data_IF_291478393843
#
_entry.id   IF_291478393843
#
_cell.length_a   1.000
_cell.length_b   1.000
_cell.length_c   1.000
_cell.angle_alpha   90.00
_cell.angle_beta   90.00
_cell.angle_gamma   90.00
#
_symmetry.space_group_name_H-M   'P 1'
#
loop_
_entity.id
_entity.type
_entity.pdbx_description
1 polymer ?
#
# COMPACT_ATOMS: atom_id res chain seq x y z
N UNK A 1 -9.00 32.56 -0.09
CA UNK A 1 -9.02 31.33 -0.33
C UNK A 1 -10.00 30.32 -0.22
N UNK A 2 -10.33 29.74 -1.37
CA UNK A 2 -11.16 28.89 -1.86
C UNK A 2 -11.14 27.42 -1.25
N UNK A 3 -11.93 26.49 -0.52
CA UNK A 3 -11.64 25.21 -0.03
C UNK A 3 -11.95 24.07 -1.25
N UNK A 4 -11.16 23.31 -1.06
CA UNK A 4 -11.33 22.71 -2.68
C UNK A 4 -11.50 20.98 -1.90
N UNK A 5 -11.91 19.97 -2.46
CA UNK A 5 -11.86 18.69 -2.15
C UNK A 5 -11.78 17.65 -3.30
N UNK A 6 -10.38 16.90 -2.79
CA UNK A 6 -10.52 15.52 -3.96
C UNK A 6 -10.36 14.52 -3.51
N UNK A 7 -11.36 13.60 -3.96
CA UNK A 7 -11.40 12.38 -3.41
C UNK A 7 -10.79 11.30 -5.00
N UNK A 8 -10.28 10.35 -4.28
CA UNK A 8 -10.06 9.02 -4.68
C UNK A 8 -10.82 7.48 -4.35
N UNK A 9 -11.72 7.23 -5.13
CA UNK A 9 -12.28 6.01 -4.85
C UNK A 9 -11.78 4.79 -5.50
N UNK A 10 -11.54 3.57 -4.63
CA UNK A 10 -10.41 2.76 -4.81
C UNK A 10 -11.25 1.62 -4.80
N UNK A 11 -11.44 0.86 -5.69
CA UNK A 11 -11.98 -0.76 -5.70
C UNK A 11 -11.43 -1.26 -4.53
N UNK A 12 -11.69 -2.11 -3.88
CA UNK A 12 -10.92 -2.90 -2.65
C UNK A 12 -11.76 -4.36 -2.58
N UNK A 13 -11.23 -5.24 -2.53
CA UNK A 13 -11.74 -6.82 -2.17
C UNK A 13 -12.04 -6.46 -0.52
N UNK A 14 -13.31 -6.89 0.08
CA UNK A 14 -13.59 -6.79 1.48
C UNK A 14 -14.25 -8.15 1.80
N UNK A 15 -13.55 -8.48 2.77
CA UNK A 15 -14.45 -9.91 3.88
C UNK A 15 -15.28 -9.99 4.09
N UNK A 16 -16.83 -10.63 4.30
CA UNK A 16 -17.95 -10.72 4.63
C UNK A 16 -18.22 -10.44 5.80
N UNK A 17 -17.78 -9.50 6.39
CA UNK A 17 -18.05 -8.79 8.17
C UNK A 17 -17.19 -7.42 8.47
N UNK A 18 -16.34 -6.87 7.55
CA UNK A 18 -16.00 -5.51 7.66
C UNK A 18 -17.30 -4.87 8.17
N UNK A 19 -17.25 -3.48 8.86
CA UNK A 19 -17.70 -2.23 8.80
C UNK A 19 -17.52 -1.14 8.30
N UNK A 20 -18.22 -0.49 8.13
CA UNK A 20 -17.85 1.18 7.50
C UNK A 20 -16.52 1.45 8.86
N UNK A 21 -15.85 2.30 8.04
CA UNK A 21 -14.59 3.22 8.80
C UNK A 21 -14.76 4.49 8.38
N UNK A 22 -14.45 5.22 9.00
CA UNK A 22 -13.75 6.43 8.97
C UNK A 22 -12.99 6.95 9.57
N UNK A 23 -11.58 7.37 8.88
CA UNK A 23 -10.46 7.25 9.60
C UNK A 23 -9.94 9.10 9.42
N UNK A 24 -9.78 9.83 10.25
CA UNK A 24 -8.94 11.37 10.16
C UNK A 24 -7.33 10.79 10.40
N UNK A 25 -6.63 10.63 9.51
CA UNK A 25 -5.66 10.70 9.76
C UNK A 25 -4.70 12.40 9.68
N UNK A 26 -5.59 12.99 9.43
CA UNK A 26 -4.77 14.26 9.21
C UNK A 26 -3.30 14.90 9.63
N UNK A 27 -3.94 14.49 11.40
CA UNK A 27 -2.25 14.66 12.30
C UNK A 27 -1.08 13.33 12.47
N UNK A 28 -1.99 12.50 11.40
CA UNK A 28 -0.61 11.51 11.06
C UNK A 28 0.04 11.59 10.11
N UNK A 29 -0.18 12.46 8.76
CA UNK A 29 -0.18 12.58 7.30
C UNK A 29 1.01 14.01 8.03
N UNK A 30 0.51 14.93 8.58
CA UNK A 30 1.22 16.00 9.14
C UNK A 30 2.49 15.61 9.51
N UNK A 31 2.98 14.73 10.52
CA UNK A 31 3.87 14.43 11.33
C UNK A 31 5.12 14.34 10.19
N UNK A 32 4.61 13.72 9.08
CA UNK A 32 5.99 13.43 7.91
C UNK A 32 5.70 14.64 6.48
N UNK A 33 4.54 15.63 6.75
CA UNK A 33 4.77 16.65 5.69
C UNK A 33 5.23 18.07 6.33
N UNK A 34 5.49 17.90 7.50
CA UNK A 34 6.25 18.85 8.25
C UNK A 34 7.62 18.42 8.19
N UNK A 35 8.49 17.43 7.36
CA UNK A 35 9.74 17.41 7.73
C UNK A 35 10.09 17.94 5.84
N UNK A 36 11.30 18.34 6.57
CA UNK A 36 11.70 19.26 4.88
C UNK A 36 12.73 17.47 4.34
N UNK A 37 13.11 16.37 4.44
CA UNK A 37 13.67 15.57 4.47
C UNK A 37 12.31 14.63 3.76
N UNK A 38 11.23 15.05 3.94
CA UNK A 38 10.28 14.05 3.07
C UNK A 38 10.29 14.66 1.44
N UNK A 39 10.67 15.63 0.99
CA UNK A 39 10.48 16.16 0.23
C UNK A 39 11.79 15.81 -0.74
N UNK A 40 12.97 15.82 -0.20
CA UNK A 40 14.36 15.08 -0.60
C UNK A 40 14.59 13.53 -0.29
N UNK A 41 13.02 13.07 -0.45
CA UNK A 41 13.32 11.45 -0.86
C UNK A 41 13.18 11.36 -2.11
N UNK A 42 14.27 10.22 -2.28
CA UNK A 42 14.58 9.55 -3.11
C UNK A 42 13.61 8.27 -3.71
N UNK A 43 13.13 7.85 -2.73
CA UNK A 43 12.04 6.56 -2.85
C UNK A 43 10.39 7.19 -2.50
N UNK A 44 9.96 7.17 -3.89
CA UNK A 44 8.69 7.43 -4.56
C UNK A 44 7.73 6.20 -4.24
N UNK A 45 6.80 6.29 -3.87
CA UNK A 45 5.32 4.89 -3.87
C UNK A 45 4.57 5.71 -5.11
N UNK A 46 5.05 4.74 -5.91
CA UNK A 46 3.78 5.01 -7.26
C UNK A 46 3.65 6.70 -7.40
N UNK A 47 3.84 7.57 -6.62
CA UNK A 47 4.12 9.00 -7.39
C UNK A 47 5.48 9.26 -8.56
N UNK A 48 4.90 10.19 -9.26
CA UNK A 48 5.17 10.43 -10.53
C UNK A 48 5.90 11.72 -10.60
N UNK A 49 5.34 12.19 -9.48
CA UNK A 49 5.90 14.13 -9.53
C UNK A 49 6.30 14.24 -8.18
N UNK A 50 6.87 15.19 -8.36
CA UNK A 50 7.86 16.00 -7.12
C UNK A 50 6.75 16.85 -6.13
N UNK A 51 6.58 16.46 -4.66
CA UNK A 51 6.11 17.25 -3.67
C UNK A 51 6.86 18.40 -3.23
N UNK A 52 6.33 19.54 -3.26
CA UNK A 52 6.37 20.41 -2.46
C UNK A 52 6.05 20.72 -1.45
N UNK A 53 6.51 21.85 -0.16
CA UNK A 53 5.98 22.70 0.92
C UNK A 53 4.95 23.33 0.70
N UNK A 54 4.75 24.25 -0.18
CA UNK A 54 4.05 25.09 -0.55
C UNK A 54 2.56 24.20 -1.03
N UNK A 55 2.78 23.35 -1.49
CA UNK A 55 1.34 22.59 -2.09
C UNK A 55 0.74 21.55 -0.58
N UNK A 56 1.58 21.10 -0.51
CA UNK A 56 1.30 20.24 0.85
C UNK A 56 0.77 21.05 2.07
N UNK A 57 1.28 22.13 2.15
CA UNK A 57 1.14 23.45 3.48
C UNK A 57 -0.43 23.57 2.95
N UNK A 58 -0.88 23.47 1.92
CA UNK A 58 -2.54 24.07 1.66
C UNK A 58 -3.58 22.78 2.23
N UNK A 59 -2.45 21.85 2.54
CA UNK A 59 -3.72 20.51 2.96
C UNK A 59 -4.11 20.73 4.22
N UNK A 60 -5.48 20.86 4.51
CA UNK A 60 -6.61 21.11 5.88
C UNK A 60 -6.62 20.09 5.91
N UNK A 61 -7.46 18.53 5.59
CA UNK A 61 -7.86 17.58 5.84
C UNK A 61 -7.20 16.65 4.92
N UNK A 62 -7.71 15.18 5.34
CA UNK A 62 -7.10 14.07 5.09
C UNK A 62 -8.15 12.94 5.96
N UNK A 63 -8.71 12.15 5.28
CA UNK A 63 -10.19 11.34 5.21
C UNK A 63 -9.44 10.08 4.33
N UNK A 64 -9.80 8.88 5.38
CA UNK A 64 -10.22 7.82 4.74
C UNK A 64 -11.73 6.75 4.79
N UNK A 65 -12.43 6.62 4.26
CA UNK A 65 -13.56 5.98 4.59
C UNK A 65 -13.36 4.73 3.87
N UNK A 66 -13.82 3.96 5.02
CA UNK A 66 -14.07 2.69 4.21
C UNK A 66 -15.39 1.88 3.90
N UNK A 67 -15.77 1.51 3.00
CA UNK A 67 -17.13 1.35 2.61
C UNK A 67 -17.32 -0.49 2.21
N UNK A 68 -17.61 -1.80 3.18
CA UNK A 68 -17.72 -2.70 2.83
C UNK A 68 -18.94 -3.69 1.63
N UNK A 69 -18.45 -4.12 0.98
CA UNK A 69 -20.01 -4.57 0.17
C UNK A 69 -20.20 -6.19 0.77
N UNK A 70 -21.19 -6.50 -0.14
CA UNK A 70 -21.78 -7.84 0.37
C UNK A 70 -21.22 -8.77 -0.61
N UNK A 71 -21.58 -10.26 -0.50
CA UNK A 71 -21.05 -11.39 -1.85
C UNK A 71 -21.60 -10.85 -3.09
N UNK A 72 -22.54 -10.15 -3.10
CA UNK A 72 -23.44 -10.30 -4.46
C UNK A 72 -22.87 -9.05 -5.50
N UNK A 73 -22.70 -9.26 -6.83
CA UNK A 73 -21.86 -8.40 -7.46
C UNK A 73 -22.91 -7.21 -7.98
N UNK A 74 -24.26 -7.84 -8.89
CA UNK A 74 -25.38 -6.70 -9.31
C UNK A 74 -25.56 -5.45 -8.03
N UNK A 75 -25.71 -6.37 -6.66
CA UNK A 75 -26.06 -5.19 -5.57
C UNK A 75 -24.60 -4.46 -5.15
N UNK A 76 -23.08 -4.61 -5.37
CA UNK A 76 -22.31 -3.72 -5.26
C UNK A 76 -21.82 -2.98 -6.17
N UNK A 77 -22.36 -2.76 -7.55
CA UNK A 77 -22.66 -2.22 -8.56
C UNK A 77 -22.91 -0.84 -8.18
N UNK A 78 -24.36 -0.86 -8.00
CA UNK A 78 -25.36 0.01 -7.47
C UNK A 78 -25.44 0.38 -6.58
N UNK A 79 -24.70 -0.07 -5.30
CA UNK A 79 -24.27 0.97 -3.74
C UNK A 79 -22.98 1.26 -4.19
N UNK A 80 -21.82 0.50 -4.94
CA UNK A 80 -20.56 1.87 -5.47
C UNK A 80 -20.78 2.80 -6.22
N UNK A 81 -21.90 2.98 -6.92
CA UNK A 81 -22.40 4.43 -7.39
C UNK A 81 -23.23 4.69 -7.11
N UNK A 82 -24.10 4.38 -5.67
CA UNK A 82 -25.06 5.31 -4.37
C UNK A 82 -24.12 5.94 -3.70
N UNK A 83 -22.87 5.39 -3.51
CA UNK A 83 -21.82 6.25 -2.41
C UNK A 83 -21.00 7.10 -3.05
N UNK A 84 -20.76 6.62 -4.37
CA UNK A 84 -20.01 7.66 -5.34
C UNK A 84 -20.60 9.14 -5.09
N UNK A 85 -22.24 8.86 -6.02
CA UNK A 85 -23.26 10.18 -5.98
C UNK A 85 -23.43 10.14 -4.93
N UNK A 86 -23.75 10.09 -3.52
CA UNK A 86 -23.52 10.29 -2.25
C UNK A 86 -22.33 11.74 -1.59
N UNK A 87 -21.24 11.15 -2.19
CA UNK A 87 -20.20 12.01 -1.99
C UNK A 87 -19.73 13.21 -2.74
N UNK A 88 -20.19 12.84 -4.09
CA UNK A 88 -19.52 14.19 -4.84
C UNK A 88 -20.88 14.61 -5.68
N UNK A 89 -22.07 14.28 -5.36
CA UNK A 89 -23.14 14.80 -5.94
C UNK A 89 -23.46 14.04 -7.10
N UNK A 90 -24.86 14.22 -7.63
CA UNK A 90 -25.56 13.24 -9.03
C UNK A 90 -24.63 14.27 -10.23
N UNK A 91 -24.16 13.62 -10.99
CA UNK A 91 -23.55 14.10 -12.47
C UNK A 91 -24.22 13.32 -13.48
N UNK A 92 -25.51 13.95 -14.36
CA UNK A 92 -26.01 13.25 -15.17
C UNK A 92 -25.04 13.32 -16.78
N UNK A 93 -24.65 13.86 -16.66
CA UNK A 93 -23.30 14.49 -17.66
C UNK A 93 -22.04 13.17 -17.91
N UNK A 94 -22.12 12.93 -16.69
CA UNK A 94 -20.88 12.13 -16.78
C UNK A 94 -21.08 10.98 -15.80
N UNK A 95 -22.31 10.08 -15.85
CA UNK A 95 -22.75 9.02 -15.52
C UNK A 95 -22.01 7.75 -16.04
N UNK A 96 -21.57 8.25 -17.65
CA UNK A 96 -20.67 6.86 -18.45
C UNK A 96 -19.29 7.03 -17.75
N UNK A 97 -18.79 7.86 -16.89
CA UNK A 97 -17.98 7.65 -16.38
C UNK A 97 -17.62 6.18 -15.52
N UNK A 98 -18.80 6.69 -14.42
CA UNK A 98 -19.11 5.50 -13.46
C UNK A 98 -19.29 4.17 -14.20
N UNK A 99 -20.12 3.99 -15.29
CA UNK A 99 -20.73 2.91 -16.01
C UNK A 99 -19.69 2.33 -16.78
N UNK A 100 -18.61 2.43 -17.02
CA UNK A 100 -17.70 2.35 -18.03
C UNK A 100 -16.48 1.90 -17.16
N UNK A 101 -16.06 2.32 -15.78
CA UNK A 101 -15.34 2.13 -14.79
C UNK A 101 -15.43 0.72 -14.10
N UNK A 102 -14.06 0.49 -13.31
CA UNK A 102 -14.09 -0.81 -13.03
C UNK A 102 -14.99 -1.20 -11.42
N UNK A 103 -14.96 -0.25 -11.16
CA UNK A 103 -16.07 0.10 -9.83
C UNK A 103 -17.17 -0.76 -9.82
N UNK A 104 -17.18 -1.58 -11.01
CA UNK A 104 -18.84 -2.51 -11.00
C UNK A 104 -18.40 -3.41 -9.88
N UNK A 105 -16.74 -4.34 -10.50
CA UNK A 105 -16.61 -5.24 -9.31
C UNK A 105 -15.82 -5.49 -8.38
N UNK A 106 -16.34 -4.12 -8.11
CA UNK A 106 -15.45 -3.91 -6.36
C UNK A 106 -16.89 -4.98 -5.32
N UNK A 107 -15.33 -5.40 -4.33
CA UNK A 107 -16.54 -6.26 -3.22
C UNK A 107 -16.51 -4.74 -1.90
N UNK A 108 -16.12 -3.82 -2.30
CA UNK A 108 -15.98 -2.84 -0.98
C UNK A 108 -15.19 -1.69 -1.52
N UNK A 109 -15.35 -0.13 -1.39
CA UNK A 109 -14.98 0.88 -1.48
C UNK A 109 -14.24 1.68 -0.73
N UNK A 110 -12.61 2.25 -0.95
CA UNK A 110 -12.14 2.95 -0.60
C UNK A 110 -11.85 4.69 -0.75
N UNK A 111 -12.20 5.22 -0.03
CA UNK A 111 -12.34 7.08 -0.36
C UNK A 111 -11.39 7.43 0.61
N UNK A 112 -10.31 8.14 -0.27
CA UNK A 112 -8.92 9.10 -0.02
C UNK A 112 -9.60 10.34 -0.53
N UNK A 113 -10.32 11.21 1.07
CA UNK A 113 -10.44 12.76 0.58
C UNK A 113 -9.30 13.45 1.30
N UNK A 114 -9.03 14.48 0.54
CA UNK A 114 -8.02 15.51 0.70
C UNK A 114 -9.05 16.77 0.33
N UNK A 115 -9.26 18.01 1.78
CA UNK A 115 -9.67 18.89 1.70
C UNK A 115 -8.20 19.89 1.75
N UNK A 116 -8.23 20.89 0.80
CA UNK A 116 -6.94 21.69 0.79
C UNK A 116 -8.02 22.99 0.22
N UNK A 117 -6.71 24.36 0.15
CA UNK A 117 -6.95 25.70 0.22
C UNK A 117 -6.33 26.23 -0.95
N UNK A 118 -7.12 27.01 -1.97
CA UNK A 118 -6.36 27.46 -3.13
C UNK A 118 -7.28 28.13 -4.14
N UNK A 119 -6.65 28.86 -4.68
CA UNK A 119 -7.37 29.54 -5.99
C UNK A 119 -7.27 28.57 -7.53
N UNK A 120 -8.09 27.05 -7.13
CA UNK A 120 -7.85 26.46 -8.51
C UNK A 120 -8.93 27.00 -9.29
N UNK A 121 -9.37 26.91 -10.35
CA UNK A 121 -10.04 26.47 -11.38
C UNK A 121 -10.48 25.15 -12.38
N UNK A 122 -11.13 24.48 -11.57
CA UNK A 122 -10.93 23.05 -12.84
C UNK A 122 -11.58 23.16 -13.98
N UNK A 123 -10.58 22.41 -14.89
CA UNK A 123 -10.99 22.63 -16.05
C UNK A 123 -12.55 21.41 -16.32
N UNK A 124 -13.53 22.15 -17.01
CA UNK A 124 -14.63 21.34 -17.01
C UNK A 124 -14.12 19.84 -17.77
N UNK A 125 -15.03 18.89 -17.61
CA UNK A 125 -14.39 17.65 -18.20
C UNK A 125 -15.08 17.61 -19.32
N UNK A 126 -14.99 17.31 -20.08
CA UNK A 126 -15.20 17.65 -21.95
C UNK A 126 -16.73 16.43 -22.07
N UNK A 127 -17.63 16.63 -22.63
CA UNK A 127 -18.50 15.63 -22.78
C UNK A 127 -17.77 14.55 -23.95
N UNK A 128 -18.39 13.66 -23.79
CA UNK A 128 -18.08 12.44 -24.77
C UNK A 128 -18.48 13.09 -26.05
N UNK A 129 -18.98 13.84 -26.25
CA UNK A 129 -18.92 13.96 -28.54
C UNK A 129 -17.83 15.50 -28.11
N UNK A 130 -17.91 15.89 -26.97
CA UNK A 130 -16.12 16.91 -27.38
C UNK A 130 -15.24 16.58 -27.25
N UNK A 131 -15.10 15.58 -26.26
CA UNK A 131 -13.12 15.03 -26.36
C UNK A 131 -12.99 14.39 -27.51
N UNK A 132 -13.13 14.61 -28.71
CA UNK A 132 -12.86 14.95 -30.13
C UNK A 132 -12.40 16.32 -31.17
N UNK A 133 -12.74 17.39 -30.05
CA UNK A 133 -12.79 18.91 -30.15
C UNK A 133 -11.27 19.27 -29.55
N UNK A 134 -10.53 19.42 -30.76
CA UNK A 134 -8.98 19.45 -30.68
C UNK A 134 -8.85 21.03 -29.71
N UNK A 135 -9.65 22.03 -30.17
CA UNK A 135 -9.49 23.21 -29.97
C UNK A 135 -10.01 23.50 -28.27
N UNK A 136 -11.08 22.72 -27.64
CA UNK A 136 -11.36 22.54 -26.34
C UNK A 136 -9.87 21.50 -25.78
N UNK A 137 -9.34 20.78 -26.31
CA UNK A 137 -8.08 19.93 -26.15
C UNK A 137 -6.95 21.03 -25.40
N UNK A 138 -6.92 21.44 -26.72
CA UNK A 138 -5.71 22.95 -26.75
C UNK A 138 -5.45 23.76 -25.93
N UNK A 139 -6.82 24.09 -24.73
CA UNK A 139 -7.11 24.88 -23.59
C UNK A 139 -7.36 24.54 -22.80
N UNK A 140 -6.38 23.16 -22.34
CA UNK A 140 -6.30 22.71 -21.17
C UNK A 140 -5.71 23.67 -19.98
N UNK A 141 -6.00 23.81 -18.93
CA UNK A 141 -6.00 24.57 -17.78
C UNK A 141 -4.39 23.93 -16.96
N UNK A 142 -3.17 23.94 -17.52
CA UNK A 142 -1.56 23.67 -17.23
C UNK A 142 -1.74 23.79 -15.63
N UNK A 143 -1.96 24.92 -14.73
CA UNK A 143 -1.50 24.65 -13.53
C UNK A 143 -2.86 23.92 -13.02
N UNK A 144 -3.78 23.66 -13.21
CA UNK A 144 -5.06 22.66 -12.90
C UNK A 144 -4.19 21.01 -13.21
N UNK A 145 -3.77 20.61 -14.23
CA UNK A 145 -3.16 19.32 -14.30
C UNK A 145 -1.50 19.62 -13.56
N UNK A 146 -0.49 20.49 -12.97
CA UNK A 146 0.14 20.14 -12.21
C UNK A 146 -0.29 20.03 -10.90
N UNK A 147 -1.08 20.72 -10.38
CA UNK A 147 -2.02 19.99 -9.06
C UNK A 147 -2.52 18.85 -8.85
N UNK A 148 -3.13 18.43 -10.04
CA UNK A 148 -3.95 17.01 -10.22
C UNK A 148 -2.67 16.16 -10.09
N UNK A 149 -1.27 16.39 -10.80
CA UNK A 149 -0.32 15.16 -10.73
C UNK A 149 0.11 14.85 -9.26
N UNK A 150 0.62 16.33 -8.65
CA UNK A 150 0.73 16.47 -7.40
C UNK A 150 -0.21 16.04 -6.28
N UNK A 151 -1.11 15.87 -6.28
CA UNK A 151 -2.54 15.54 -5.47
C UNK A 151 -2.89 14.23 -5.70
N UNK A 152 -2.37 14.12 -7.39
CA UNK A 152 -2.46 11.86 -7.22
C UNK A 152 -0.95 11.35 -6.10
N UNK A 153 -0.05 11.86 -6.72
CA UNK A 153 0.94 11.59 -6.14
C UNK A 153 1.12 11.57 -4.42
N UNK A 154 0.49 12.50 -3.91
CA UNK A 154 0.03 12.84 -2.94
C UNK A 154 -0.80 11.93 -2.31
N UNK A 155 -1.87 11.42 -2.51
CA UNK A 155 -2.73 10.51 -2.28
C UNK A 155 -2.37 8.92 -2.22
N UNK A 156 -1.60 8.86 -3.43
CA UNK A 156 -0.31 7.37 -3.38
C UNK A 156 0.09 7.00 -1.92
N UNK A 157 0.89 8.57 -1.86
CA UNK A 157 2.05 8.65 -0.61
C UNK A 157 1.01 8.26 0.16
N UNK A 158 -0.17 8.46 1.10
CA UNK A 158 -1.05 8.56 1.62
C UNK A 158 -1.84 7.09 1.85
N UNK A 159 -1.96 6.90 0.84
CA UNK A 159 -2.55 5.42 0.63
C UNK A 159 -1.52 4.12 1.41
N UNK A 160 -0.14 4.44 0.46
CA UNK A 160 1.01 3.51 0.80
C UNK A 160 1.45 3.91 2.41
N UNK A 161 1.31 4.81 3.15
CA UNK A 161 1.53 5.03 4.17
C UNK A 161 0.31 4.00 5.12
N UNK A 162 -1.02 4.37 4.57
CA UNK A 162 -1.97 3.61 5.47
C UNK A 162 -1.89 2.52 5.45
N UNK A 163 -1.75 2.17 4.22
CA UNK A 163 -2.03 0.24 3.57
C UNK A 163 -0.04 -0.40 4.66
N UNK A 164 0.44 0.50 4.86
CA UNK A 164 1.81 -0.17 5.84
C UNK A 164 1.17 -0.72 7.02
N UNK A 165 0.22 0.52 7.75
CA UNK A 165 -0.37 0.81 8.73
C UNK A 165 -1.14 -0.66 9.16
N UNK A 166 -2.06 -1.02 8.10
CA UNK A 166 -3.28 -1.47 8.00
C UNK A 166 -2.67 -3.34 7.85
N UNK A 167 -1.50 -3.28 7.42
CA UNK A 167 -0.52 -4.38 7.66
C UNK A 167 0.07 -4.93 8.89
N UNK A 168 0.69 -4.10 9.28
CA UNK A 168 1.64 -3.87 10.73
C UNK A 168 0.62 -4.62 11.63
N UNK A 169 -0.63 -3.96 11.54
CA UNK A 169 -1.85 -4.17 12.90
C UNK A 169 -2.73 -5.43 12.11
N UNK A 170 -2.85 -5.71 10.92
CA UNK A 170 -4.09 -6.88 10.76
C UNK A 170 -3.16 -8.01 10.22
N UNK A 171 -2.40 -8.95 11.06
CA UNK A 171 -2.02 -9.98 9.93
C UNK A 171 -2.79 -10.95 9.50
N UNK A 172 -2.55 -10.98 7.74
CA UNK A 172 -3.12 -11.59 7.00
C UNK A 172 -3.00 -12.81 6.87
N UNK A 173 -4.16 -13.59 6.91
CA UNK A 173 -4.15 -15.00 6.89
C UNK A 173 -5.09 -15.70 5.62
N UNK A 174 -3.78 -16.44 4.53
CA UNK A 174 -3.85 -17.49 3.67
C UNK A 174 -5.62 -16.34 2.76
N UNK A 175 -5.80 -15.23 2.21
CA UNK A 175 -6.22 -14.78 1.21
C UNK A 175 -6.52 -15.78 0.12
N UNK A 176 -8.44 -16.11 -0.59
CA UNK A 176 -8.00 -16.55 -1.44
C UNK A 176 -7.70 -15.20 -2.75
N UNK A 177 -6.87 -15.57 -3.70
CA UNK A 177 -5.91 -14.77 -4.47
C UNK A 177 -7.19 -14.84 -6.09
N UNK A 178 -7.43 -13.85 -6.32
CA UNK A 178 -7.71 -13.41 -7.76
C UNK A 178 -6.70 -14.05 -8.82
N UNK A 179 -7.30 -14.88 -10.10
CA UNK A 179 -5.96 -15.78 -10.92
C UNK A 179 -6.36 -14.91 -12.34
N UNK A 180 -6.49 -13.61 -12.07
CA UNK A 180 -7.06 -13.09 -12.75
C UNK A 180 -6.39 -11.61 -12.61
N UNK A 181 -5.40 -10.73 -13.17
CA UNK A 181 -5.03 -9.27 -13.03
C UNK A 181 -6.31 -8.59 -12.82
N UNK A 182 -6.93 -8.16 -11.41
CA UNK A 182 -7.62 -7.14 -11.95
C UNK A 182 -7.86 -5.78 -12.91
N UNK A 183 -8.77 -6.07 -13.65
CA UNK A 183 -9.03 -4.23 -13.78
C UNK A 183 -9.58 -3.55 -12.98
N UNK A 184 -8.52 -3.33 -12.05
CA UNK A 184 -9.11 -2.27 -10.91
C UNK A 184 -8.30 -0.76 -11.61
N UNK A 185 -9.62 -0.01 -11.63
CA UNK A 185 -9.40 1.70 -12.05
C UNK A 185 -10.36 2.47 -11.06
N UNK A 186 -9.88 3.36 -10.66
CA UNK A 186 -10.00 4.10 -9.49
C UNK A 186 -10.71 5.03 -10.16
N UNK A 187 -11.75 5.93 -8.98
CA UNK A 187 -12.26 7.20 -9.77
C UNK A 187 -11.78 8.30 -9.22
N UNK A 188 -11.80 9.61 -9.94
CA UNK A 188 -11.01 10.53 -9.03
C UNK A 188 -11.81 11.43 -9.26
N UNK A 189 -12.34 12.26 -7.83
CA UNK A 189 -13.20 13.73 -8.62
C UNK A 189 -12.21 14.84 -7.66
N UNK A 190 -12.32 15.69 -8.06
CA UNK A 190 -12.68 17.35 -7.59
C UNK A 190 -13.77 17.79 -7.16
N UNK A 191 -13.69 18.76 -6.06
CA UNK A 191 -14.84 19.28 -6.48
C UNK A 191 -14.39 20.62 -4.82
N UNK A 192 -15.36 21.86 -5.61
CA UNK A 192 -14.93 23.17 -5.12
C UNK A 192 -15.65 24.12 -5.72
N UNK A 193 -15.07 24.89 -6.44
CA UNK A 193 -15.53 25.97 -7.97
C UNK A 193 -16.05 25.73 -9.00
N UNK A 194 -16.20 24.03 -9.45
CA UNK A 194 -16.32 23.29 -10.41
C UNK A 194 -16.22 21.81 -9.94
N UNK A 195 -16.49 20.84 -11.19
CA UNK A 195 -15.96 19.87 -10.52
C UNK A 195 -15.71 18.64 -11.53
N UNK A 196 -14.67 17.70 -11.62
CA UNK A 196 -14.02 17.25 -12.65
C UNK A 196 -13.90 15.94 -11.82
N UNK A 197 -14.13 15.01 -12.96
CA UNK A 197 -13.63 13.67 -12.46
C UNK A 197 -13.30 12.84 -13.89
N UNK A 198 -12.41 11.58 -13.10
CA UNK A 198 -11.63 10.73 -14.69
C UNK A 198 -11.47 9.49 -13.67
N UNK A 199 -11.40 8.40 -14.45
CA UNK A 199 -10.65 7.48 -14.00
C UNK A 199 -9.49 7.28 -14.26
N UNK A 200 -8.63 6.64 -13.23
CA UNK A 200 -7.42 6.74 -12.81
C UNK A 200 -7.21 5.05 -12.57
N UNK A 201 -6.21 4.52 -13.40
CA UNK A 201 -5.74 3.11 -13.30
C UNK A 201 -4.57 3.25 -11.93
N UNK A 202 -5.45 2.34 -11.20
CA UNK A 202 -4.73 1.93 -9.43
C UNK A 202 -5.31 0.69 -9.00
N UNK A 203 -4.38 -0.16 -8.41
CA UNK A 203 -4.27 -1.65 -7.67
C UNK A 203 -4.31 -1.47 -6.50
N UNK A 204 -3.61 0.12 -6.07
CA UNK A 204 -3.48 0.25 -4.53
C UNK A 204 -4.91 -0.04 -3.86
N UNK A 205 -4.85 -0.63 -3.20
CA UNK A 205 -6.23 -1.31 -2.14
C UNK A 205 -6.88 -2.63 -2.94
N UNK A 206 -6.72 -3.01 -3.74
CA UNK A 206 -7.21 -4.06 -4.20
C UNK A 206 -6.93 -5.67 -3.83
N UNK A 207 -6.62 -6.01 -2.44
CA UNK A 207 -6.24 -6.36 -1.12
C UNK A 207 -7.37 -6.76 -0.41
N UNK A 208 -8.24 -7.65 0.11
CA UNK A 208 -8.75 -8.22 0.89
C UNK A 208 -8.27 -7.34 2.22
N UNK A 209 -9.15 -6.36 2.43
CA UNK A 209 -9.59 -5.35 3.79
C UNK A 209 -10.14 -6.49 5.14
N UNK A 210 -9.89 -6.64 6.33
CA UNK A 210 -10.42 -7.08 7.39
C UNK A 210 -10.23 -6.22 8.18
N UNK A 211 -11.30 -5.16 8.34
CA UNK A 211 -11.10 -4.04 9.90
C UNK A 211 -12.29 -4.46 10.62
N UNK A 212 -11.75 -5.29 12.19
CA UNK A 212 -12.22 -5.60 13.38
C UNK A 212 -12.12 -4.56 14.21
N UNK A 213 -13.09 -4.41 14.69
CA UNK A 213 -13.42 -3.04 15.84
C UNK A 213 -12.57 -2.97 16.67
N UNK A 214 -12.11 -4.24 17.43
CA UNK A 214 -11.40 -4.22 19.00
C UNK A 214 -9.96 -4.21 18.10
N UNK A 215 -9.75 -3.74 16.78
CA UNK A 215 -8.08 -3.64 16.60
C UNK A 215 -8.16 -1.81 16.07
N UNK A 216 -8.86 -1.86 15.81
CA UNK A 216 -8.83 -0.01 15.30
C UNK A 216 -8.09 0.39 16.50
N UNK A 217 -7.96 0.63 17.72
CA UNK A 217 -7.18 1.30 18.92
C UNK A 217 -5.76 0.82 18.57
N UNK A 218 -5.32 -0.48 18.08
CA UNK A 218 -4.15 -0.95 17.36
C UNK A 218 -3.64 0.10 16.45
N UNK A 219 -4.25 -0.01 15.25
CA UNK A 219 -4.12 0.88 13.95
C UNK A 219 -3.75 2.13 14.88
N UNK A 220 -4.46 2.85 15.60
CA UNK A 220 -4.03 4.15 16.28
C UNK A 220 -3.27 4.45 16.71
N UNK A 221 -2.57 3.05 17.15
CA UNK A 221 -1.38 3.34 18.19
C UNK A 221 -0.10 2.96 17.09
N UNK A 222 -0.26 2.15 16.28
CA UNK A 222 0.82 2.14 15.34
C UNK A 222 1.02 3.27 14.23
N UNK A 223 0.01 3.98 13.78
CA UNK A 223 0.43 4.95 12.47
C UNK A 223 1.18 6.66 12.88
N UNK A 224 1.18 6.72 14.35
CA UNK A 224 1.81 7.96 14.51
C UNK A 224 3.59 7.79 14.75
N UNK A 225 3.76 5.95 14.93
CA UNK A 225 5.04 5.25 15.10
C UNK A 225 5.70 5.34 13.74
N UNK A 226 5.04 4.98 12.71
CA UNK A 226 5.48 4.76 11.28
C UNK A 226 5.96 6.49 10.39
N UNK A 227 4.61 7.06 10.96
CA UNK A 227 4.64 8.32 10.48
C UNK A 227 5.81 9.25 11.18
N UNK A 228 6.21 8.79 11.84
CA UNK A 228 7.97 9.75 12.72
C UNK A 228 8.66 9.15 11.72
N UNK A 229 8.50 7.77 10.76
CA UNK A 229 9.68 7.78 10.19
C UNK A 229 9.65 7.01 8.74
N UNK A 230 8.23 8.11 8.10
CA UNK A 230 8.16 7.93 6.88
C UNK A 230 8.72 9.00 5.89
N UNK A 231 9.10 9.71 6.53
CA UNK A 231 10.18 10.70 5.09
C UNK A 231 11.39 10.69 5.41
N UNK A 232 11.79 8.87 5.53
CA UNK A 232 12.69 8.33 5.11
C UNK A 232 13.17 7.64 4.23
N UNK A 233 14.11 7.54 3.81
CA UNK A 233 14.06 6.47 2.34
C UNK A 233 14.71 5.20 3.07
N UNK A 234 13.35 4.58 3.45
CA UNK A 234 13.53 3.33 3.91
C UNK A 234 12.96 2.31 2.81
N UNK A 235 14.44 1.50 2.35
CA UNK A 235 13.85 -0.08 1.45
C UNK A 235 13.15 -0.87 1.38
N UNK A 236 13.02 -1.22 2.78
CA UNK A 236 12.04 -1.92 2.70
C UNK A 236 10.50 -2.37 3.22
N UNK A 237 9.84 -0.84 3.33
CA UNK A 237 9.26 0.10 2.85
C UNK A 237 8.78 -0.25 1.56
N UNK A 238 9.23 0.66 0.49
CA UNK A 238 9.50 0.24 -0.62
C UNK A 238 8.98 -1.13 -1.20
N UNK A 239 9.54 -1.97 -1.18
CA UNK A 239 10.03 -3.38 -1.42
C UNK A 239 8.94 -3.98 -1.11
N UNK A 240 8.45 -3.82 0.63
CA UNK A 240 7.41 -4.66 0.80
C UNK A 240 5.76 -4.28 0.21
N UNK A 241 5.60 -2.66 -0.12
CA UNK A 241 4.38 -2.11 -0.11
C UNK A 241 4.41 -2.94 -2.11
N UNK A 242 5.13 -3.05 -2.54
CA UNK A 242 5.31 -3.04 -3.93
C UNK A 242 4.91 -4.91 -3.60
N UNK A 243 5.22 -5.82 -2.98
CA UNK A 243 4.93 -7.25 -3.08
C UNK A 243 3.45 -7.22 -2.10
N UNK A 244 2.70 -6.51 -1.59
CA UNK A 244 1.93 -6.61 -1.32
C UNK A 244 0.19 -5.86 -1.51
N UNK A 245 0.56 -4.86 -2.53
CA UNK A 245 -0.55 -3.85 -2.96
C UNK A 245 -1.65 -4.38 -3.65
N UNK A 246 -1.48 -5.44 -3.91
CA UNK A 246 -2.74 -6.36 -4.74
C UNK A 246 -3.11 -7.43 -4.52
N UNK A 247 -4.23 -8.00 -4.41
CA UNK A 247 -4.92 -9.24 -4.11
C UNK A 247 -3.98 -10.37 -5.67
N UNK A 248 -3.80 -10.07 -6.75
CA UNK A 248 -3.35 -10.63 -7.64
C UNK A 248 -2.02 -10.65 -7.32
N UNK A 249 -1.36 -12.22 -6.93
CA UNK A 249 -0.05 -11.93 -6.40
C UNK A 249 0.23 -13.33 -7.46
N UNK A 250 1.95 -12.76 -7.59
CA UNK A 250 2.81 -13.41 -8.80
C UNK A 250 3.85 -13.63 -8.06
N UNK A 251 4.33 -14.44 -8.67
CA UNK A 251 6.38 -14.45 -8.43
C UNK A 251 7.27 -13.39 -8.53
N UNK A 252 6.70 -12.94 -8.97
CA UNK A 252 7.30 -11.11 -8.70
C UNK A 252 6.75 -10.39 -7.05
N UNK A 253 5.99 -10.30 -6.81
CA UNK A 253 5.70 -10.31 -5.75
C UNK A 253 6.17 -10.82 -4.38
N UNK A 254 6.11 -12.15 -4.68
CA UNK A 254 7.03 -12.92 -3.74
C UNK A 254 8.56 -12.70 -3.65
N UNK A 255 9.04 -12.21 -4.44
CA UNK A 255 11.12 -11.81 -5.16
C UNK A 255 10.82 -10.69 -4.09
N UNK A 256 9.58 -9.60 -4.90
CA UNK A 256 9.87 -8.56 -3.68
C UNK A 256 9.62 -8.68 -2.59
N UNK A 257 8.98 -9.46 -1.36
CA UNK A 257 8.53 -10.23 -0.12
C UNK A 257 10.07 -9.92 0.26
N UNK A 258 11.04 -11.65 -0.85
CA UNK A 258 12.32 -11.84 -0.55
C UNK A 258 13.38 -10.48 -0.47
N UNK A 259 13.13 -9.48 -1.48
CA UNK A 259 14.16 -8.40 -1.35
C UNK A 259 13.75 -7.64 0.25
N UNK A 260 12.73 -7.03 0.52
CA UNK A 260 11.92 -6.57 1.58
C UNK A 260 12.83 -7.44 3.00
N UNK A 261 13.25 -8.82 3.01
CA UNK A 261 13.87 -9.07 4.09
C UNK A 261 15.25 -9.02 3.77
N UNK A 262 16.01 -9.54 2.53
CA UNK A 262 17.19 -8.72 2.48
C UNK A 262 17.60 -7.12 2.73
N UNK A 263 16.57 -6.15 2.56
CA UNK A 263 16.94 -5.11 3.01
C UNK A 263 16.98 -4.47 4.70
N UNK A 264 16.63 -5.33 5.26
CA UNK A 264 16.55 -5.22 6.82
C UNK A 264 17.99 -5.86 7.04
N UNK A 265 18.76 -5.75 6.36
CA UNK A 265 20.66 -6.31 6.81
C UNK A 265 21.08 -5.23 5.70
N UNK A 266 22.91 -4.91 6.21
CA UNK A 266 23.86 -4.44 5.52
C UNK A 266 24.21 -5.14 4.14
N UNK A 267 24.52 -4.82 3.23
CA UNK A 267 25.25 -5.11 1.86
C UNK A 267 26.11 -6.16 1.95
N UNK A 268 25.96 -7.42 1.07
CA UNK A 268 26.76 -8.54 1.55
C UNK A 268 26.39 -9.28 2.88
N UNK A 269 25.40 -9.25 3.82
CA UNK A 269 25.20 -10.25 4.57
C UNK A 269 25.04 -11.32 4.03
N UNK A 270 25.33 -12.39 4.85
CA UNK A 270 25.43 -14.10 4.57
C UNK A 270 23.64 -14.81 4.42
N UNK A 271 23.22 -15.20 3.87
CA UNK A 271 21.88 -15.48 4.35
C UNK A 271 21.93 -16.54 5.40
N UNK A 272 22.71 -17.30 5.79
CA UNK A 272 23.10 -17.82 7.12
C UNK A 272 22.71 -16.43 8.26
N UNK A 273 23.38 -15.34 7.77
CA UNK A 273 23.07 -14.41 9.51
C UNK A 273 21.76 -14.33 9.18
N UNK A 274 21.08 -13.64 8.23
CA UNK A 274 20.10 -13.05 7.63
C UNK A 274 18.96 -13.86 8.67
N UNK A 275 19.18 -15.43 8.24
CA UNK A 275 18.03 -16.64 8.96
C UNK A 275 18.23 -16.38 10.46
N UNK A 276 19.36 -16.41 10.71
CA UNK A 276 19.63 -16.76 12.13
C UNK A 276 18.97 -15.84 12.75
N UNK A 277 19.23 -14.50 12.89
CA UNK A 277 19.01 -12.88 13.13
C UNK A 277 17.74 -12.93 13.03
N UNK A 278 16.92 -13.43 11.89
CA UNK A 278 15.23 -12.65 11.75
C UNK A 278 14.42 -13.97 12.46
N UNK A 279 15.29 -14.94 12.56
CA UNK A 279 14.66 -16.40 13.47
C UNK A 279 14.34 -16.12 14.53
N UNK A 280 15.57 -15.37 15.42
CA UNK A 280 16.05 -14.80 16.78
C UNK A 280 15.03 -13.77 17.28
N UNK A 281 15.40 -12.40 16.79
CA UNK A 281 14.27 -11.39 17.08
C UNK A 281 12.98 -12.17 16.87
N UNK A 282 12.52 -12.86 16.01
CA UNK A 282 10.64 -13.00 15.66
C UNK A 282 10.23 -13.51 16.58
N UNK A 283 10.94 -14.63 16.85
CA UNK A 283 10.66 -16.32 17.25
C UNK A 283 9.93 -15.99 19.11
N UNK A 284 9.07 -16.67 19.55
CA UNK A 284 8.98 -16.69 20.91
C UNK A 284 9.52 -18.21 21.59
N UNK A 285 9.91 -18.63 20.97
CA UNK A 285 10.46 -20.34 21.35
C UNK A 285 11.19 -20.41 20.56
N UNK A 286 12.07 -21.78 20.67
CA UNK A 286 12.79 -22.37 19.72
C UNK A 286 12.05 -23.28 18.35
N UNK A 287 10.96 -23.58 18.70
CA UNK A 287 9.91 -24.16 17.93
C UNK A 287 9.95 -23.59 16.60
N UNK A 288 9.38 -22.45 16.97
CA UNK A 288 9.32 -21.19 16.05
C UNK A 288 10.31 -20.75 15.47
N UNK A 289 11.72 -20.56 15.81
CA UNK A 289 12.43 -20.47 15.30
C UNK A 289 13.17 -21.21 14.36
N UNK A 290 13.08 -22.54 14.56
CA UNK A 290 12.65 -23.65 13.22
C UNK A 290 11.87 -23.25 12.42
N UNK A 291 10.92 -22.81 12.46
CA UNK A 291 9.77 -22.93 11.53
C UNK A 291 10.30 -21.72 10.48
N UNK A 292 10.11 -20.36 11.65
CA UNK A 292 11.15 -19.55 10.25
C UNK A 292 12.76 -19.99 9.81
N UNK A 293 13.37 -20.46 10.04
CA UNK A 293 14.79 -20.98 9.76
C UNK A 293 13.77 -21.72 8.15
N UNK A 294 13.55 -22.57 8.75
CA UNK A 294 12.61 -23.58 7.50
C UNK A 294 12.49 -22.81 6.58
N UNK A 295 11.43 -21.66 6.62
CA UNK A 295 10.56 -20.81 5.79
C UNK A 295 11.51 -20.30 4.86
N UNK A 296 12.60 -19.81 5.80
CA UNK A 296 13.59 -18.77 4.87
C UNK A 296 14.44 -19.77 3.80
N UNK A 297 14.86 -21.11 4.80
CA UNK A 297 15.85 -22.05 3.71
C UNK A 297 14.63 -21.90 2.31
N UNK A 298 13.34 -22.04 2.44
CA UNK A 298 12.44 -22.10 0.73
C UNK A 298 13.02 -20.95 0.49
N UNK A 299 12.83 -20.19 0.96
CA UNK A 299 12.35 -18.84 0.05
C UNK A 299 14.05 -18.41 -0.43
N UNK A 300 15.12 -18.09 -0.04
CA UNK A 300 16.89 -17.84 -0.36
C UNK A 300 16.98 -18.98 -1.55
N UNK A 301 16.23 -20.03 -1.14
CA UNK A 301 16.48 -21.36 -2.54
C UNK A 301 16.15 -20.68 -3.36
N UNK A 302 14.34 -20.97 -3.75
CA UNK A 302 13.41 -19.88 -4.72
C UNK A 302 14.58 -18.98 -5.66
N UNK A 303 14.97 -17.89 -4.40
CA UNK A 303 15.22 -16.78 -5.28
C UNK A 303 16.60 -16.68 -5.52
N UNK A 304 17.41 -17.71 -4.86
CA UNK A 304 18.82 -18.04 -5.91
C UNK A 304 18.63 -18.87 -7.00
N UNK A 305 17.72 -20.00 -7.52
CA UNK A 305 17.34 -20.28 -8.77
C UNK A 305 16.61 -19.43 -9.63
N UNK A 306 15.97 -18.81 -9.23
CA UNK A 306 15.65 -17.55 -10.06
C UNK A 306 16.54 -17.04 -10.46
N UNK A 307 17.67 -16.06 -10.12
CA UNK A 307 18.57 -15.25 -9.70
C UNK A 307 19.67 -15.85 -10.81
N UNK A 308 19.56 -16.91 -10.80
CA UNK A 308 20.67 -17.84 -11.96
C UNK A 308 19.95 -18.19 -12.95
N UNK A 309 19.10 -18.27 -12.65
CA UNK A 309 18.42 -18.17 -14.58
C UNK A 309 17.64 -19.92 -14.77
N UNK A 310 17.73 -20.40 -13.60
CA UNK A 310 16.87 -21.80 -13.27
C UNK A 310 15.44 -21.83 -13.56
N UNK A 311 14.74 -22.65 -12.80
CA UNK A 311 13.23 -22.67 -12.58
C UNK A 311 12.42 -21.83 -12.82
N UNK A 312 11.73 -21.46 -14.21
CA UNK A 312 10.18 -20.22 -13.87
C UNK A 312 9.69 -20.35 -13.13
N UNK A 313 9.45 -20.16 -11.47
CA UNK A 313 8.28 -20.44 -11.05
C UNK A 313 6.91 -19.67 -11.18
N UNK A 314 5.90 -20.14 -10.86
CA UNK A 314 4.54 -19.74 -10.79
C UNK A 314 4.28 -19.29 -8.98
N UNK A 315 3.51 -19.20 -9.01
CA UNK A 315 2.69 -18.98 -7.43
C UNK A 315 2.03 -20.35 -6.99
N UNK A 316 1.47 -21.07 -7.63
CA UNK A 316 1.33 -21.97 -7.46
C UNK A 316 1.71 -23.17 -8.00
N UNK A 317 3.37 -23.09 -7.91
CA UNK A 317 3.78 -23.97 -8.26
C UNK A 317 4.51 -24.88 -6.45
N UNK A 318 5.10 -25.84 -6.63
CA UNK A 318 5.76 -26.76 -5.66
C UNK A 318 6.84 -27.14 -5.40
N UNK A 319 7.74 -26.45 -4.18
CA UNK A 319 9.45 -26.38 -4.23
C UNK A 319 9.54 -27.51 -3.24
N UNK A 320 10.07 -28.58 -3.66
CA UNK A 320 10.38 -29.75 -3.09
C UNK A 320 11.45 -29.83 -1.67
N UNK A 321 11.10 -30.17 -0.44
CA UNK A 321 12.25 -29.76 0.77
C UNK A 321 13.66 -29.43 -0.05
N UNK A 322 13.84 -30.78 -0.17
CA UNK A 322 15.12 -31.07 -0.86
C UNK A 322 15.31 -31.70 -2.58
N UNK A 323 16.20 -31.15 -3.27
CA UNK A 323 16.31 -31.78 -4.84
C UNK A 323 16.30 -33.25 -4.70
N UNK A 324 16.18 -34.20 -3.53
CA UNK A 324 16.00 -35.54 -3.84
C UNK A 324 15.39 -35.85 -2.98
N UNK A 325 14.52 -34.91 -2.29
CA UNK A 325 13.25 -35.38 -1.76
C UNK A 325 11.63 -35.26 -2.26
N UNK A 326 11.63 -35.24 -3.53
CA UNK A 326 10.23 -34.59 -4.41
C UNK A 326 9.12 -35.25 -3.52
N UNK A 327 8.87 -35.97 -2.25
CA UNK A 327 7.49 -36.27 -1.47
C UNK A 327 7.25 -34.88 -0.80
N UNK A 328 8.43 -34.32 -0.02
CA UNK A 328 8.20 -33.17 1.07
C UNK A 328 8.01 -31.90 0.31
N UNK A 329 6.76 -31.59 -0.17
CA UNK A 329 6.82 -30.06 -1.03
C UNK A 329 5.96 -29.04 -0.18
N UNK A 330 6.51 -28.01 -0.65
CA UNK A 330 5.50 -26.75 0.20
C UNK A 330 5.48 -26.23 -1.32
N UNK A 331 3.66 -24.96 -1.12
CA UNK A 331 3.25 -24.61 -2.44
C UNK A 331 3.46 -23.15 -1.80
N UNK A 332 4.43 -22.44 -3.46
CA UNK A 332 4.85 -20.97 -3.16
C UNK A 332 4.23 -19.84 -2.18
N UNK A 333 3.13 -20.35 -2.31
CA UNK A 333 1.91 -18.91 -1.87
C UNK A 333 1.75 -19.39 -0.26
N UNK A 334 2.22 -20.76 0.25
CA UNK A 334 2.24 -20.68 1.17
C UNK A 334 3.45 -19.98 2.17
N UNK A 335 4.40 -19.66 1.46
CA UNK A 335 5.69 -19.59 1.44
C UNK A 335 5.90 -17.60 1.75
N UNK A 336 4.97 -17.19 0.50
CA UNK A 336 4.13 -15.88 0.09
C UNK A 336 3.64 -15.70 1.52
N UNK A 337 2.90 -15.85 2.11
CA UNK A 337 1.94 -15.56 3.06
C UNK A 337 2.93 -15.79 4.65
N UNK A 338 3.76 -16.83 4.71
CA UNK A 338 4.78 -16.71 5.89
C UNK A 338 5.17 -15.78 5.50
N UNK A 339 6.20 -15.44 4.46
CA UNK A 339 7.55 -14.45 4.34
C UNK A 339 6.62 -12.71 4.44
N UNK A 340 5.50 -12.83 4.05
CA UNK A 340 4.65 -11.33 4.45
C UNK A 340 4.36 -11.17 5.87
N UNK A 341 4.28 -12.39 7.05
CA UNK A 341 3.84 -12.27 7.97
C UNK A 341 5.61 -11.72 8.76
N UNK A 342 6.51 -12.49 8.28
CA UNK A 342 7.87 -12.35 8.64
C UNK A 342 7.80 -11.05 8.85
N UNK A 343 8.19 -10.25 7.08
CA UNK A 343 8.55 -9.09 7.46
C UNK A 343 8.05 -8.16 8.04
N UNK A 344 6.41 -8.22 8.07
CA UNK A 344 5.19 -7.35 9.09
C UNK A 344 6.13 -7.24 10.27
N UNK A 345 6.36 -8.24 10.87
CA UNK A 345 6.98 -8.45 12.42
C UNK A 345 8.53 -7.41 12.32
N UNK A 346 9.40 -7.84 11.36
CA UNK A 346 10.45 -7.44 11.12
C UNK A 346 10.18 -6.01 11.24
N UNK A 347 9.66 -5.21 10.09
CA UNK A 347 8.93 -4.43 9.72
C UNK A 347 8.60 -3.14 11.46
N UNK A 348 8.12 -3.60 12.44
CA UNK A 348 7.13 -3.24 13.38
C UNK A 348 8.52 -3.36 14.22
N UNK A 349 9.52 -4.28 14.54
CA UNK A 349 10.56 -4.04 15.43
C UNK A 349 11.29 -3.11 14.68
N UNK A 350 11.75 -3.21 13.46
CA UNK A 350 12.57 -2.30 12.81
C UNK A 350 12.02 -0.22 13.00
N UNK A 351 10.69 -0.34 13.43
CA UNK A 351 9.84 0.73 13.59
C UNK A 351 10.81 1.30 14.62
N UNK A 352 10.56 0.34 15.56
CA UNK A 352 10.77 0.76 17.08
C UNK A 352 12.16 0.52 17.44
N UNK A 353 13.16 0.20 17.13
CA UNK A 353 14.70 0.30 16.64
C UNK A 353 14.92 1.08 16.48
N UNK A 354 13.95 2.09 15.00
CA UNK A 354 14.86 3.25 14.67
C UNK A 354 14.16 4.59 15.80
N UNK A 355 13.01 4.48 16.02
CA UNK A 355 12.21 5.59 17.03
C UNK A 355 13.53 5.44 18.38
N UNK A 356 13.66 4.56 19.11
CA UNK A 356 14.48 4.29 20.16
C UNK A 356 16.40 4.34 19.97
N UNK A 357 16.32 5.08 18.83
CA UNK A 357 17.85 4.65 19.00
C UNK A 357 18.58 6.25 19.07
N UNK A 358 19.36 6.03 20.06
CA UNK A 358 20.33 6.86 20.80
C UNK A 358 21.20 7.45 19.98
N UNK A 359 21.57 7.36 18.77
CA UNK A 359 23.07 7.42 17.80
C UNK A 359 22.39 7.49 16.52
N UNK A 360 21.56 8.12 15.49
CA UNK A 360 20.71 7.87 14.78
C UNK A 360 21.75 8.05 13.51
N UNK A 361 22.65 7.04 13.18
CA UNK A 361 23.01 7.56 11.62
C UNK A 361 21.92 7.49 10.64
N UNK A 362 22.88 8.40 9.77
CA UNK A 362 21.59 8.24 8.77
C UNK A 362 21.29 6.88 7.99
N UNK A 363 20.50 6.38 8.34
CA UNK A 363 19.98 5.09 8.32
C UNK A 363 18.55 5.21 6.99
N UNK A 364 19.18 4.96 5.82
CA UNK A 364 18.30 5.00 4.88
C UNK A 364 17.43 3.36 4.93
N UNK A 365 17.75 2.76 6.03
CA UNK A 365 17.03 1.80 6.20
C UNK A 365 17.01 0.58 7.83
N UNK A 366 16.04 0.23 7.79
CA UNK A 366 16.06 -0.45 9.10
C UNK A 366 17.30 -1.61 9.27
N UNK A 367 17.89 -1.57 9.79
CA UNK A 367 19.32 -2.73 9.77
C UNK A 367 19.43 -3.25 11.00
N UNK A 368 19.23 -4.39 11.06
CA UNK A 368 19.38 -5.78 11.96
C UNK A 368 20.75 -6.09 12.11
N UNK A 369 21.56 -7.11 12.79
CA UNK A 369 22.46 -7.43 13.04
C UNK A 369 22.89 -8.23 14.10
N UNK A 370 23.99 -8.64 14.36
CA UNK A 370 23.71 -9.54 15.54
C UNK A 370 24.02 -9.08 16.65
N UNK A 371 23.90 -7.92 17.07
CA UNK A 371 24.02 -6.96 18.45
C UNK A 371 22.22 -6.93 18.62
N UNK A 372 21.12 -7.08 17.69
CA UNK A 372 19.82 -7.12 18.27
C UNK A 372 19.78 -8.87 18.22
N UNK A 373 20.46 -9.64 18.46
CA UNK A 373 19.90 -10.86 19.18
C UNK A 373 20.35 -10.77 20.47
N UNK A 374 21.61 -10.21 20.96
CA UNK A 374 21.88 -9.67 22.46
C UNK A 374 20.87 -9.21 23.23
N UNK A 375 20.12 -8.16 22.44
CA UNK A 375 19.07 -6.99 23.63
C UNK A 375 17.51 -7.81 23.67
N UNK A 376 16.99 -9.31 22.67
CA UNK A 376 16.70 -9.98 23.12
C UNK A 376 16.68 -10.71 24.45
N UNK A 377 18.13 -11.29 24.39
CA UNK A 377 18.38 -12.41 25.33
C UNK A 377 18.84 -11.95 26.76
N UNK A 378 18.24 -10.84 26.66
CA UNK A 378 18.80 -10.09 28.28
C UNK A 378 16.98 -9.32 28.85
N UNK A 379 16.15 -9.47 28.43
CA UNK A 379 14.84 -9.98 29.00
C UNK A 379 14.74 -11.48 29.23
#
# INVERSE_FOLDING_TARGET
METHTFRWFLPTSMRSKTNYYEFDITKHCKIFLNQTEYYNRTMKFDSQYDLDQDFTGQIEQILIKINPFTSEPMSNTHKANTIVAKEIGTFPDFEHIFHRGNLRLARGLVIIEITFSGEYTYTENLKADEETDIEKMMNWNMDFEDMRRKMISLASDICSFFLLGLHITYPTHSNSHESFKPQSSGLLAFTGNGQYIMDEHSDIFSYPLLLEEDRVQALEAVLPQIAQVWHKNIWSFYRFLKGVRSDYITIDNFLDLVFTLESFYDNNTSTEIMKLVSSVIIAENKADAKKIQQLLNYCFRIRNEVAHGGTNYRLYDYVPKKPNEPQDKLLIVKLYWGLKNLNIQLLYYGIQKMLNDKNPKPASSIRFGISDISDKCVI
#
